data_IF_808391945180
#
_entry.id   IF_808391945180
#
_cell.length_a   1.000
_cell.length_b   1.000
_cell.length_c   1.000
_cell.angle_alpha   90.00
_cell.angle_beta   90.00
_cell.angle_gamma   90.00
#
_symmetry.space_group_name_H-M   'P 1'
#
loop_
_entity.id
_entity.type
_entity.pdbx_description
1 polymer ?
#
# COMPACT_ATOMS: atom_id res chain seq x y z
N UNK A 1 2.33 19.17 1.05
CA UNK A 1 1.41 18.09 0.60
C UNK A 1 1.05 17.13 1.66
N UNK A 2 -0.02 16.79 1.89
CA UNK A 2 -0.20 15.78 2.94
C UNK A 2 -0.15 14.35 2.30
N UNK A 3 0.74 13.85 3.03
CA UNK A 3 1.25 12.76 2.30
C UNK A 3 -0.37 11.74 2.56
N UNK A 4 -1.11 11.31 1.98
CA UNK A 4 -2.27 10.30 2.31
C UNK A 4 -2.00 9.46 2.87
N UNK A 5 -2.04 9.28 4.10
CA UNK A 5 -1.94 8.22 4.86
C UNK A 5 -2.84 7.33 5.05
N UNK A 6 -2.24 5.80 4.02
CA UNK A 6 -3.46 4.88 4.38
C UNK A 6 -3.30 3.79 5.59
N UNK A 7 -4.31 3.38 6.25
CA UNK A 7 -3.85 2.43 7.06
C UNK A 7 -5.14 1.57 6.76
N UNK A 8 -4.47 0.27 6.90
CA UNK A 8 -5.58 -1.31 6.81
C UNK A 8 -5.12 -2.12 7.91
N UNK A 9 -6.02 -3.38 8.39
CA UNK A 9 -6.00 -4.31 9.25
C UNK A 9 -6.11 -5.55 8.13
N UNK A 10 -4.72 -6.26 7.95
CA UNK A 10 -4.38 -7.17 7.50
C UNK A 10 -4.82 -8.79 8.58
N UNK A 11 -5.76 -9.47 8.07
CA UNK A 11 -5.97 -10.62 9.03
C UNK A 11 -5.17 -12.00 7.65
N UNK A 12 -4.86 -13.20 8.47
CA UNK A 12 -4.39 -14.05 7.68
C UNK A 12 -4.99 -15.18 8.50
N UNK A 13 -5.12 -16.23 7.85
CA UNK A 13 -6.43 -17.34 7.91
C UNK A 13 -5.76 -18.21 7.10
N UNK A 14 -5.73 -19.50 7.97
CA UNK A 14 -5.13 -20.99 7.16
C UNK A 14 -6.23 -22.21 8.43
N UNK A 15 -7.20 -22.90 7.84
CA UNK A 15 -7.68 -23.28 8.56
C UNK A 15 -7.20 -25.00 8.10
N UNK A 16 -7.31 -26.02 8.79
CA UNK A 16 -6.19 -26.84 8.56
C UNK A 16 -6.44 -28.02 7.28
N UNK A 17 -7.48 -27.95 6.36
CA UNK A 17 -7.91 -28.37 5.00
C UNK A 17 -7.73 -27.64 4.03
N UNK A 18 -6.50 -26.04 4.21
CA UNK A 18 -6.64 -25.44 3.45
C UNK A 18 -5.51 -25.80 2.94
N UNK A 19 -4.69 -25.46 1.16
CA UNK A 19 -3.54 -25.45 1.27
C UNK A 19 -2.72 -24.19 1.03
N UNK A 20 -3.28 -22.86 1.47
CA UNK A 20 -2.81 -21.72 1.23
C UNK A 20 -3.11 -20.60 2.53
N UNK A 21 -2.56 -19.74 2.59
CA UNK A 21 -3.03 -18.73 3.17
C UNK A 21 -4.19 -17.96 2.55
N UNK A 22 -5.68 -17.98 3.61
CA UNK A 22 -6.30 -16.97 2.85
C UNK A 22 -6.09 -15.33 3.49
N UNK A 23 -6.31 -14.39 2.96
CA UNK A 23 -5.73 -12.84 3.59
C UNK A 23 -7.38 -12.22 3.54
N UNK A 24 -7.45 -10.83 4.21
CA UNK A 24 -8.09 -9.98 4.42
C UNK A 24 -7.86 -8.75 4.86
N UNK A 25 -8.28 -8.05 3.98
CA UNK A 25 -7.67 -6.22 4.13
C UNK A 25 -8.80 -5.25 4.16
N UNK A 26 -8.96 -4.42 5.85
CA UNK A 26 -9.68 -3.84 5.95
C UNK A 26 -9.46 -2.54 6.05
N UNK A 27 -9.98 -1.77 4.89
CA UNK A 27 -10.12 0.18 5.51
C UNK A 27 -10.06 0.88 6.00
N UNK A 28 -9.08 1.00 7.51
CA UNK A 28 -9.40 1.51 8.99
C UNK A 28 -10.40 2.97 8.61
N UNK A 29 -10.78 2.63 7.65
CA UNK A 29 -11.34 4.56 7.46
C UNK A 29 -12.54 4.17 7.11
N UNK A 30 -12.81 3.40 5.93
CA UNK A 30 -13.64 3.05 5.68
C UNK A 30 -14.75 1.57 6.06
N UNK A 31 -13.99 0.67 6.12
CA UNK A 31 -14.38 -0.39 6.53
C UNK A 31 -14.87 -1.33 5.65
N UNK A 32 -14.06 -0.54 4.60
CA UNK A 32 -14.34 -1.55 3.30
C UNK A 32 -13.33 -2.95 3.32
N UNK A 33 -13.70 -4.12 3.18
CA UNK A 33 -12.95 -5.54 3.31
C UNK A 33 -12.89 -6.02 1.93
N UNK A 34 -11.74 -6.67 1.92
CA UNK A 34 -11.25 -7.10 0.63
C UNK A 34 -10.84 -7.90 0.99
N UNK A 35 -11.33 -9.05 0.49
CA UNK A 35 -10.75 -11.25 0.37
C UNK A 35 -10.08 -11.47 -0.99
N UNK A 36 -8.72 -12.04 -0.15
CA UNK A 36 -7.90 -12.69 -1.24
C UNK A 36 -8.06 -13.81 -0.75
N UNK A 37 -7.53 -15.33 -2.30
CA UNK A 37 -7.71 -16.11 -2.21
C UNK A 37 -6.57 -16.69 -1.42
N UNK A 38 -5.33 -16.07 -2.18
CA UNK A 38 -4.01 -16.48 -1.26
C UNK A 38 -3.54 -14.99 -1.27
N UNK A 39 -2.48 -15.29 -0.51
CA UNK A 39 -1.30 -14.26 -0.04
C UNK A 39 -0.55 -13.86 -1.67
N UNK A 40 -0.30 -14.41 -2.53
CA UNK A 40 -0.07 -13.27 -3.54
C UNK A 40 -0.99 -12.82 -4.47
N UNK A 41 -2.34 -12.60 -4.44
CA UNK A 41 -2.93 -11.72 -4.61
C UNK A 41 -3.48 -10.72 -4.07
N UNK A 42 -3.11 -10.88 -2.40
CA UNK A 42 -3.24 -9.99 -1.17
C UNK A 42 -1.50 -8.93 -1.83
N UNK A 43 -0.73 -9.71 -1.43
CA UNK A 43 0.70 -8.85 -2.06
C UNK A 43 0.50 -7.71 -3.25
N UNK A 44 0.32 -8.59 -4.33
CA UNK A 44 -0.05 -7.57 -5.48
C UNK A 44 -0.70 -6.69 -5.91
N UNK A 45 -2.20 -6.77 -4.62
CA UNK A 45 -2.84 -5.60 -4.20
C UNK A 45 -2.30 -4.18 -3.53
N UNK A 46 -1.41 -4.80 -2.11
CA UNK A 46 -0.57 -3.71 -1.60
C UNK A 46 0.52 -3.58 -2.02
N UNK A 47 1.39 -3.85 -3.21
CA UNK A 47 1.90 -3.25 -4.30
C UNK A 47 1.51 -2.10 -5.03
N UNK A 48 0.49 -2.46 -5.52
CA UNK A 48 -0.16 -1.45 -6.81
C UNK A 48 -0.65 -0.54 -5.94
N UNK A 49 -1.15 -0.57 -4.67
CA UNK A 49 -1.77 0.63 -4.44
C UNK A 49 -1.30 1.43 -2.75
N UNK A 50 0.12 0.60 -2.78
CA UNK A 50 1.20 1.61 -1.48
C UNK A 50 1.95 2.32 -2.14
N UNK A 51 2.31 1.78 -3.26
CA UNK A 51 3.19 2.86 -3.87
C UNK A 51 2.70 4.14 -4.17
N UNK A 52 3.58 5.03 -3.38
CA UNK A 52 3.42 6.35 -3.64
C UNK A 52 4.18 6.52 -4.69
N UNK A 53 3.84 7.28 -5.80
CA UNK A 53 4.80 7.87 -6.39
C UNK A 53 5.91 9.12 -5.30
N UNK A 54 7.25 8.70 -5.81
CA UNK A 54 7.95 9.43 -4.70
C UNK A 54 7.80 11.02 -5.52
N UNK A 55 7.63 11.61 -5.05
CA UNK A 55 8.06 12.95 -5.62
C UNK A 55 9.19 13.30 -5.50
N UNK A 56 10.00 13.14 -6.47
CA UNK A 56 11.46 13.13 -6.34
C UNK A 56 11.69 14.82 -6.94
N UNK A 57 11.29 15.77 -6.24
CA UNK A 57 11.64 17.10 -5.91
C UNK A 57 12.99 17.09 -6.33
N UNK A 58 13.63 17.06 -7.31
CA UNK A 58 15.18 17.90 -7.58
C UNK A 58 14.87 18.75 -7.85
N UNK A 59 15.22 19.71 -6.60
CA UNK A 59 15.72 20.94 -6.67
C UNK A 59 16.52 21.54 -7.74
N UNK A 60 16.97 21.66 -8.50
CA UNK A 60 18.10 22.26 -9.15
C UNK A 60 17.07 23.58 -9.66
N UNK A 61 17.46 24.54 -8.70
CA UNK A 61 17.39 25.86 -8.93
C UNK A 61 18.70 26.67 -8.57
N UNK A 62 19.55 26.83 -9.31
CA UNK A 62 20.90 27.59 -9.30
C UNK A 62 20.75 28.79 -10.24
N UNK A 63 20.27 29.59 -9.86
CA UNK A 63 20.27 31.00 -10.10
C UNK A 63 21.86 31.37 -9.68
N UNK A 64 22.44 31.67 -10.21
CA UNK A 64 23.79 32.35 -9.86
C UNK A 64 23.48 34.04 -9.55
N UNK A 65 23.58 34.69 -8.81
CA UNK A 65 23.73 35.97 -8.76
C UNK A 65 25.31 36.62 -8.62
N UNK A 66 25.83 37.20 -9.81
CA UNK A 66 27.23 37.78 -9.73
C UNK A 66 27.66 38.70 -11.08
N UNK A 67 26.77 39.90 -10.57
CA UNK A 67 27.81 41.33 -10.00
C UNK A 67 29.00 41.87 -11.63
#
# INVERSE_FOLDING_TARGET
MSTQYKAFLLRLRRDADQPHWRATLENAYTGELIRFANQNEMLRYLLQNLVVPSSDSGQQNAQEPQS
#
